data_IF_006306706867
#
_entry.id   IF_006306706867
#
_cell.length_a   1.000
_cell.length_b   1.000
_cell.length_c   1.000
_cell.angle_alpha   90.00
_cell.angle_beta   90.00
_cell.angle_gamma   90.00
#
_symmetry.space_group_name_H-M   'P 1'
#
loop_
_entity.id
_entity.type
_entity.pdbx_description
1 polymer ?
#
# COMPACT_ATOMS: atom_id res chain seq x y z
N UNK A 1 54.86 -4.28 9.49
CA UNK A 1 53.56 -4.51 9.76
C UNK A 1 53.23 -5.85 10.86
N UNK A 2 52.61 -5.65 12.15
CA UNK A 2 52.46 -6.66 12.32
C UNK A 2 50.95 -7.67 11.92
N UNK A 3 50.84 -8.54 11.61
CA UNK A 3 50.04 -9.46 11.11
C UNK A 3 48.34 -9.20 11.55
N UNK A 4 48.90 -8.88 13.23
CA UNK A 4 47.39 -8.86 13.93
C UNK A 4 46.93 -7.55 13.40
N UNK A 5 47.31 -6.50 13.11
CA UNK A 5 47.04 -5.25 12.51
C UNK A 5 46.02 -5.32 11.08
N UNK A 6 46.41 -6.54 10.22
CA UNK A 6 45.84 -6.54 9.05
C UNK A 6 44.58 -7.82 9.66
N UNK A 7 44.98 -8.31 10.80
CA UNK A 7 43.84 -8.75 10.90
C UNK A 7 42.42 -8.19 11.62
N UNK A 8 42.62 -7.10 12.32
CA UNK A 8 42.20 -5.96 12.87
C UNK A 8 41.08 -4.78 11.72
N UNK A 9 42.44 -4.70 10.55
CA UNK A 9 41.46 -4.02 9.53
C UNK A 9 40.28 -4.62 8.66
N UNK A 10 40.70 -6.15 8.57
CA UNK A 10 39.74 -6.32 7.98
C UNK A 10 38.80 -7.00 8.65
N UNK A 11 38.42 -6.76 9.67
CA UNK A 11 37.40 -7.31 10.66
C UNK A 11 36.73 -5.84 10.65
N UNK A 12 37.10 -5.07 10.85
CA UNK A 12 36.43 -3.72 10.78
C UNK A 12 35.83 -3.19 9.48
N UNK A 13 36.25 -3.68 8.31
CA UNK A 13 35.85 -3.68 7.11
C UNK A 13 34.39 -4.56 6.73
N UNK A 14 34.53 -5.81 7.57
CA UNK A 14 33.38 -6.87 7.39
C UNK A 14 32.07 -6.21 8.59
N UNK A 15 32.31 -5.30 9.60
CA UNK A 15 31.22 -4.54 10.17
C UNK A 15 30.49 -3.30 9.48
N UNK A 16 31.07 -3.01 8.23
CA UNK A 16 30.47 -1.71 7.51
C UNK A 16 29.17 -2.11 6.59
N UNK A 17 28.55 -3.28 6.72
CA UNK A 17 27.55 -3.10 5.84
C UNK A 17 26.40 -4.08 6.21
N UNK A 18 25.74 -3.50 7.65
CA UNK A 18 24.96 -3.56 8.05
C UNK A 18 23.74 -2.21 8.44
N UNK A 19 23.91 -1.19 7.60
CA UNK A 19 23.28 -0.05 7.78
C UNK A 19 22.41 -0.79 7.25
N UNK A 20 20.74 -1.30 7.84
CA UNK A 20 19.66 -0.85 7.46
C UNK A 20 19.24 0.79 7.05
N UNK A 21 18.98 0.51 5.96
CA UNK A 21 19.27 2.03 5.09
C UNK A 21 17.60 2.36 5.55
N UNK A 22 17.61 3.22 6.52
CA UNK A 22 16.03 3.64 7.12
C UNK A 22 15.62 4.61 5.52
N UNK A 23 14.24 4.11 5.41
CA UNK A 23 13.89 4.42 3.71
C UNK A 23 13.01 6.13 4.00
N UNK A 24 13.29 6.73 3.31
CA UNK A 24 13.03 7.55 3.52
C UNK A 24 11.20 8.05 3.62
N UNK A 25 10.50 8.48 4.33
CA UNK A 25 9.18 8.32 4.15
C UNK A 25 8.80 9.56 3.78
N UNK A 26 7.70 9.86 2.92
CA UNK A 26 6.96 11.24 2.13
C UNK A 26 5.35 10.16 2.25
N UNK A 27 4.73 11.41 2.60
CA UNK A 27 3.12 11.06 2.41
C UNK A 27 1.91 12.21 2.96
N UNK A 28 1.08 11.95 3.67
CA UNK A 28 0.29 12.66 3.79
C UNK A 28 0.15 12.08 5.61
N UNK A 29 -1.26 13.41 6.45
CA UNK A 29 -0.92 13.55 7.70
C UNK A 29 -0.68 12.39 8.83
N UNK A 30 0.22 12.67 9.20
CA UNK A 30 0.73 11.53 10.83
C UNK A 30 -0.77 10.86 11.06
N UNK A 31 -2.00 11.47 11.65
CA UNK A 31 -3.16 10.82 11.72
C UNK A 31 -3.43 9.94 10.83
N UNK A 32 -3.59 10.07 9.79
CA UNK A 32 -4.33 8.74 8.81
C UNK A 32 -3.10 7.81 8.60
N UNK A 33 -1.62 8.13 8.42
CA UNK A 33 -0.74 7.38 8.83
C UNK A 33 -0.96 6.36 9.83
N UNK A 34 -1.36 7.04 11.05
CA UNK A 34 -1.31 5.96 12.09
C UNK A 34 -2.22 4.75 12.27
N UNK A 35 -3.66 5.61 11.36
CA UNK A 35 -4.96 4.66 11.72
C UNK A 35 -4.71 3.46 10.16
N UNK A 36 -3.57 3.65 9.86
CA UNK A 36 -3.68 2.88 8.64
C UNK A 36 -2.73 1.86 8.93
N UNK A 37 -1.67 2.27 9.94
CA UNK A 37 -0.41 1.24 10.56
C UNK A 37 -1.44 0.22 11.74
N UNK A 38 -2.50 0.64 12.63
CA UNK A 38 -2.62 0.21 13.12
C UNK A 38 -4.16 -0.68 12.36
N UNK A 39 -4.80 -0.62 11.19
CA UNK A 39 -5.43 -1.54 10.59
C UNK A 39 -4.41 -2.34 9.73
N UNK A 40 -3.47 -1.94 9.46
CA UNK A 40 -2.14 -3.07 8.73
C UNK A 40 -1.89 -4.11 9.78
N UNK A 41 -2.08 -4.27 10.85
CA UNK A 41 -1.32 -4.98 12.00
C UNK A 41 -2.39 -5.94 12.39
N UNK A 42 -3.58 -5.27 12.01
CA UNK A 42 -4.40 -6.12 12.79
C UNK A 42 -5.30 -6.98 11.53
N UNK A 43 -4.54 -6.99 10.50
CA UNK A 43 -5.07 -7.20 9.27
C UNK A 43 -3.75 -8.10 8.65
N UNK A 44 -2.45 -8.29 9.59
CA UNK A 44 -1.32 -9.24 9.84
C UNK A 44 -0.78 -8.61 7.97
N UNK A 45 -1.10 -7.65 7.63
CA UNK A 45 -0.75 -7.01 6.06
C UNK A 45 0.73 -6.50 5.93
N UNK A 46 1.62 -7.15 5.39
CA UNK A 46 3.21 -6.84 4.83
C UNK A 46 3.74 -5.41 5.29
N UNK A 47 4.67 -5.89 5.95
CA UNK A 47 5.36 -4.47 6.84
C UNK A 47 6.28 -3.77 5.90
N UNK A 48 5.53 -2.65 4.57
CA UNK A 48 6.19 -2.19 3.18
C UNK A 48 7.48 -1.34 3.90
N UNK A 49 7.24 -0.61 5.18
CA UNK A 49 8.82 0.02 5.38
C UNK A 49 9.90 -0.49 5.95
N UNK A 50 9.73 -2.09 6.07
CA UNK A 50 11.12 -3.05 6.21
C UNK A 50 11.38 -4.50 5.29
N UNK A 51 10.36 -3.95 3.89
CA UNK A 51 10.29 -4.56 2.87
C UNK A 51 11.84 -4.26 2.66
N UNK A 52 12.17 -5.88 1.74
CA UNK A 52 13.44 -5.50 0.71
C UNK A 52 13.07 -5.61 -0.40
N UNK A 53 11.73 -6.06 -1.50
CA UNK A 53 11.51 -6.42 -2.07
C UNK A 53 11.98 -4.87 -3.31
N UNK A 54 12.17 -5.30 -4.23
CA UNK A 54 12.66 -4.59 -5.52
C UNK A 54 11.61 -3.22 -5.73
N UNK A 55 9.96 -3.94 -5.29
CA UNK A 55 8.62 -3.25 -5.59
C UNK A 55 7.84 -3.88 -4.65
N UNK A 56 7.18 -3.20 -4.16
CA UNK A 56 5.72 -3.35 -2.97
C UNK A 56 4.85 -1.98 -3.64
N UNK A 57 3.56 -2.61 -3.82
CA UNK A 57 2.53 -1.47 -4.21
C UNK A 57 1.02 -2.48 -3.11
N UNK A 58 0.02 -1.13 -2.27
CA UNK A 58 -0.91 -1.72 -1.64
C UNK A 58 -1.64 -0.64 -2.12
N UNK A 59 -2.89 -1.02 -2.83
CA UNK A 59 -4.08 -0.19 -2.97
C UNK A 59 -4.63 -0.59 -1.91
N UNK A 60 -5.69 0.07 -1.66
CA UNK A 60 -7.29 0.19 -0.71
C UNK A 60 -8.32 1.16 -0.89
N UNK A 61 -9.01 0.06 -0.75
CA UNK A 61 -10.48 0.42 -0.78
C UNK A 61 -11.53 0.31 0.48
N UNK A 62 -12.67 1.20 0.52
CA UNK A 62 -13.47 0.45 1.71
C UNK A 62 -13.92 -1.19 1.92
N UNK A 63 -13.00 -2.19 2.98
CA UNK A 63 -13.60 -3.44 2.90
C UNK A 63 -12.21 -4.38 2.35
N UNK A 64 -11.50 -3.84 1.22
CA UNK A 64 -10.73 -4.43 0.64
C UNK A 64 -9.22 -4.11 0.59
N UNK A 65 -8.27 -5.08 0.62
CA UNK A 65 -6.59 -4.71 0.50
C UNK A 65 -6.06 -5.37 -0.78
N UNK A 66 -5.01 -4.84 -1.83
CA UNK A 66 -4.70 -5.29 -2.75
C UNK A 66 -3.47 -4.81 -2.86
N UNK A 67 -2.15 -5.90 -2.41
CA UNK A 67 -0.78 -6.04 -1.60
C UNK A 67 -0.22 -6.63 -3.25
N UNK A 68 0.74 -6.37 -3.93
CA UNK A 68 1.07 -6.65 -4.95
C UNK A 68 3.00 -6.73 -4.99
N UNK A 69 4.03 -7.51 -4.58
CA UNK A 69 5.25 -7.22 -4.26
C UNK A 69 6.22 -7.96 -5.59
N UNK A 70 7.33 -7.45 -5.68
CA UNK A 70 7.96 -8.11 -7.02
C UNK A 70 9.23 -8.21 -6.41
N UNK A 71 9.93 -9.42 -6.58
CA UNK A 71 11.28 -9.28 -6.10
C UNK A 71 12.05 -10.16 -7.25
N UNK A 72 12.72 -9.44 -8.17
CA UNK A 72 13.64 -10.20 -9.09
C UNK A 72 12.23 -10.21 -10.32
N UNK A 73 12.43 -11.67 -10.61
CA UNK A 73 11.22 -12.02 -11.38
C UNK A 73 10.22 -12.82 -10.95
N UNK A 74 9.93 -13.23 -9.90
CA UNK A 74 8.89 -13.42 -8.92
C UNK A 74 8.10 -12.45 -8.92
N UNK A 75 6.40 -12.88 -9.01
CA UNK A 75 5.50 -11.55 -8.76
C UNK A 75 4.25 -12.43 -7.48
N UNK A 76 4.26 -11.88 -6.34
CA UNK A 76 3.93 -11.90 -5.44
C UNK A 76 2.11 -10.81 -5.29
N UNK A 77 0.85 -11.64 -4.89
CA UNK A 77 -0.26 -11.05 -4.65
C UNK A 77 -1.15 -11.50 -3.69
N UNK A 78 -1.98 -10.52 -3.24
CA UNK A 78 -2.85 -10.56 -2.18
C UNK A 78 -3.90 -9.88 -2.69
N UNK A 79 -4.70 -10.38 -2.02
CA UNK A 79 -5.83 -9.42 -1.91
C UNK A 79 -6.60 -9.87 -0.44
N UNK A 80 -6.61 -8.59 0.66
CA UNK A 80 -7.18 -9.10 1.90
C UNK A 80 -8.57 -8.68 1.97
N UNK A 81 -9.80 -9.41 1.87
CA UNK A 81 -10.88 -8.86 2.23
C UNK A 81 -11.21 -8.18 3.70
N UNK A 82 -11.75 -7.53 4.50
CA UNK A 82 -12.15 -7.45 5.63
C UNK A 82 -13.36 -6.42 5.81
N UNK A 83 -13.62 -6.95 7.29
CA UNK A 83 -15.31 -6.21 7.87
C UNK A 83 -14.90 -5.53 8.93
N UNK A 84 -15.97 -4.56 9.26
CA UNK A 84 -15.38 -4.23 11.23
C UNK A 84 -17.13 -5.53 11.57
N UNK A 85 -16.42 -5.76 12.59
CA UNK A 85 -17.62 -6.56 13.39
C UNK A 85 -18.23 -5.87 14.96
N UNK A 86 -19.19 -5.23 15.21
CA UNK A 86 -19.37 -4.96 16.70
C UNK A 86 -20.17 -5.79 17.60
N UNK A 87 -19.58 -6.38 18.51
CA UNK A 87 -21.23 -7.43 19.21
C UNK A 87 -21.66 -6.67 20.07
N UNK A 88 -23.28 -6.50 19.53
CA UNK A 88 -24.07 -6.12 20.59
C UNK A 88 -23.79 -6.28 22.12
N UNK A 89 -23.30 -7.15 22.77
CA UNK A 89 -22.31 -7.50 23.81
C UNK A 89 -21.48 -6.60 24.81
N UNK A 90 -20.21 -5.74 23.65
CA UNK A 90 -19.51 -4.93 24.26
C UNK A 90 -19.12 -4.18 22.48
N UNK A 91 -19.81 -3.18 23.29
CA UNK A 91 -19.92 -1.70 21.89
C UNK A 91 -18.82 -1.36 21.89
N UNK A 92 -17.97 -1.11 22.59
CA UNK A 92 -16.29 -0.49 22.97
C UNK A 92 -15.39 -1.24 22.26
N UNK A 93 -15.95 -2.33 21.73
CA UNK A 93 -14.56 -3.86 20.95
C UNK A 93 -14.99 -3.80 19.82
N UNK A 94 -15.02 -2.91 18.30
CA UNK A 94 -14.86 -3.15 17.53
C UNK A 94 -14.02 -4.08 16.80
N UNK A 95 -14.39 -6.22 16.30
CA UNK A 95 -13.38 -6.90 15.89
C UNK A 95 -13.27 -6.70 14.40
N UNK A 96 -12.21 -6.84 14.01
CA UNK A 96 -11.94 -7.19 12.54
C UNK A 96 -12.29 -8.51 11.72
N UNK A 97 -12.65 -9.00 10.95
CA UNK A 97 -12.88 -10.18 10.52
C UNK A 97 -12.42 -9.87 9.28
N UNK A 98 -11.05 -10.74 8.68
CA UNK A 98 -10.52 -10.65 7.63
C UNK A 98 -10.74 -12.33 6.38
N UNK A 99 -10.65 -12.32 5.32
CA UNK A 99 -10.53 -13.61 4.79
C UNK A 99 -9.10 -12.79 3.54
N UNK A 100 -8.15 -13.43 3.20
CA UNK A 100 -6.80 -13.30 2.41
C UNK A 100 -6.77 -14.65 1.18
N UNK A 101 -7.15 -13.79 -0.36
CA UNK A 101 -7.18 -14.59 -1.48
C UNK A 101 -5.43 -14.45 -1.85
N UNK A 102 -4.48 -15.47 -2.18
CA UNK A 102 -3.58 -15.67 -3.10
C UNK A 102 -3.53 -15.22 -4.44
N UNK A 103 -3.14 -14.59 -5.01
CA UNK A 103 -3.19 -14.06 -6.49
C UNK A 103 -2.43 -15.23 -7.21
N UNK A 104 -2.39 -15.96 -8.20
CA UNK A 104 -1.36 -16.83 -8.80
C UNK A 104 -0.27 -15.66 -9.51
N UNK A 105 0.62 -16.14 -10.11
CA UNK A 105 1.80 -14.96 -10.19
C UNK A 105 1.43 -14.59 -11.16
N UNK A 106 0.55 -15.31 -12.18
CA UNK A 106 -0.11 -14.40 -13.87
C UNK A 106 -0.59 -13.12 -13.15
N UNK A 107 -1.99 -13.43 -12.28
CA UNK A 107 -2.43 -12.40 -11.85
C UNK A 107 -1.83 -10.85 -11.48
N UNK A 108 -0.89 -11.38 -10.38
CA UNK A 108 0.07 -10.40 -9.51
C UNK A 108 0.98 -9.97 -10.26
N UNK A 109 1.52 -10.42 -11.61
CA UNK A 109 1.89 -9.40 -12.64
C UNK A 109 1.14 -8.73 -13.74
N UNK A 110 0.10 -9.20 -13.82
CA UNK A 110 -0.97 -8.27 -15.01
C UNK A 110 -1.32 -7.28 -13.74
N UNK A 111 -1.14 -6.84 -13.00
CA UNK A 111 -1.96 -5.90 -11.79
C UNK A 111 -0.47 -5.06 -11.47
N UNK A 112 0.66 -5.83 -11.68
CA UNK A 112 1.96 -4.81 -11.21
C UNK A 112 2.37 -3.95 -13.22
N UNK A 113 1.47 -5.13 -14.13
CA UNK A 113 1.89 -3.87 -14.78
C UNK A 113 0.60 -3.10 -15.45
N UNK A 114 -0.23 -3.10 -14.75
CA UNK A 114 -1.62 -2.09 -14.67
C UNK A 114 -1.14 -1.00 -13.96
N UNK A 115 -0.26 -1.44 -12.93
CA UNK A 115 0.28 0.15 -11.87
C UNK A 115 1.38 0.52 -12.56
N UNK A 116 2.32 -0.27 -13.43
CA UNK A 116 3.21 0.60 -14.13
C UNK A 116 2.90 1.84 -14.85
N UNK A 117 1.89 1.04 -15.77
CA UNK A 117 1.26 2.13 -17.29
C UNK A 117 0.57 3.21 -16.48
N UNK A 118 -0.08 3.14 -15.45
CA UNK A 118 -1.74 4.47 -14.42
C UNK A 118 -0.68 5.16 -14.47
N UNK A 119 0.32 5.39 -14.08
CA UNK A 119 1.47 6.63 -14.01
C UNK A 119 0.92 7.20 -12.05
N UNK A 120 0.26 5.97 -11.81
CA UNK A 120 -0.41 6.65 -10.36
C UNK A 120 1.32 6.67 -9.16
N UNK A 121 2.05 6.41 -9.51
CA UNK A 121 3.15 6.37 -8.95
C UNK A 121 4.04 7.54 -8.53
N UNK A 122 4.02 8.43 -9.63
CA UNK A 122 4.24 9.71 -10.04
C UNK A 122 3.01 11.02 -9.83
N UNK A 123 2.02 10.44 -9.78
CA UNK A 123 0.81 11.55 -9.17
C UNK A 123 1.16 11.78 -7.37
N UNK A 124 0.99 13.13 -7.22
CA UNK A 124 1.18 13.32 -5.69
C UNK A 124 -0.49 13.02 -4.81
N UNK A 125 -0.30 13.03 -3.38
CA UNK A 125 -1.79 12.93 -3.09
C UNK A 125 -2.91 14.39 -3.49
N UNK A 126 -4.30 13.92 -3.35
CA UNK A 126 -5.45 14.71 -3.03
C UNK A 126 -4.87 16.04 -2.81
N UNK A 127 -4.53 16.37 -1.80
CA UNK A 127 -3.93 17.50 -0.88
C UNK A 127 -3.50 18.56 -1.80
N UNK A 128 -2.59 17.73 -2.68
CA UNK A 128 -1.42 18.58 -4.21
C UNK A 128 -1.88 18.93 -4.78
N UNK A 129 -3.03 18.37 -5.66
CA UNK A 129 -3.64 18.19 -6.85
C UNK A 129 -4.21 19.78 -6.62
N UNK A 130 -4.23 20.25 -7.70
CA UNK A 130 -5.00 21.65 -7.86
C UNK A 130 -6.58 21.22 -8.14
N UNK A 131 -7.32 22.17 -7.21
CA UNK A 131 -9.13 22.09 -7.47
C UNK A 131 -8.93 20.55 -6.98
N UNK A 132 -8.75 20.07 -6.71
CA UNK A 132 -9.10 18.56 -5.87
C UNK A 132 -10.08 19.30 -4.70
N UNK A 133 -11.44 19.14 -5.05
CA UNK A 133 -12.45 18.78 -3.99
C UNK A 133 -12.30 18.07 -2.85
N UNK A 134 -12.78 18.37 -1.85
CA UNK A 134 -12.76 17.11 -0.42
C UNK A 134 -14.73 17.37 -0.01
N UNK A 135 -14.73 16.04 0.52
CA UNK A 135 -16.13 16.27 0.81
C UNK A 135 -16.24 14.91 2.05
N UNK A 136 -17.36 14.32 2.40
CA UNK A 136 -17.82 14.01 3.62
C UNK A 136 -18.22 12.67 2.93
N UNK A 137 -18.52 11.88 2.02
CA UNK A 137 -19.14 10.74 1.63
C UNK A 137 -18.44 8.82 1.97
N UNK A 138 -17.22 9.60 3.08
CA UNK A 138 -16.38 8.60 3.30
C UNK A 138 -15.23 7.80 2.22
N UNK A 139 -15.59 8.01 0.74
CA UNK A 139 -15.26 7.23 0.05
C UNK A 139 -13.64 7.55 -0.34
N UNK A 140 -12.94 7.39 0.66
CA UNK A 140 -11.12 7.64 -0.03
C UNK A 140 -10.58 6.45 -0.52
N UNK A 141 -9.44 6.53 -1.53
CA UNK A 141 -8.44 5.26 -2.09
C UNK A 141 -7.72 5.55 -1.22
N UNK A 142 -6.50 4.71 -1.00
CA UNK A 142 -5.41 4.97 -0.46
C UNK A 142 -4.30 4.18 -1.47
N UNK A 143 -3.16 4.62 -1.55
CA UNK A 143 -1.82 4.06 -2.30
C UNK A 143 -1.19 4.44 -1.85
N UNK A 144 -0.46 2.98 -1.09
CA UNK A 144 1.13 2.64 -0.66
C UNK A 144 1.67 2.43 -1.53
N UNK A 145 3.31 2.55 -1.81
CA UNK A 145 4.38 2.33 -2.38
C UNK A 145 5.74 2.14 -1.99
N UNK A 146 6.43 1.00 -1.57
CA UNK A 146 8.03 1.37 -1.80
C UNK A 146 8.89 0.59 -2.51
N UNK A 147 9.76 0.90 -2.65
CA UNK A 147 11.08 -0.02 -2.93
C UNK A 147 12.09 -0.26 -1.93
N UNK A 148 13.60 -0.38 -2.71
CA UNK A 148 14.64 -0.38 -1.65
C UNK A 148 14.81 0.50 -1.43
N UNK A 149 14.37 2.08 -1.56
CA UNK A 149 15.16 3.15 -1.25
C UNK A 149 14.31 4.29 -0.69
N UNK A 150 12.72 4.24 -0.91
CA UNK A 150 11.48 5.02 -0.87
C UNK A 150 10.47 4.58 -0.21
N UNK A 151 9.67 4.94 0.68
CA UNK A 151 8.33 4.49 1.23
C UNK A 151 7.55 5.69 0.95
N UNK A 152 6.08 6.05 0.82
CA UNK A 152 5.08 6.74 0.83
C UNK A 152 3.99 6.10 1.00
N UNK A 153 3.29 7.27 0.96
CA UNK A 153 1.77 6.57 1.30
C UNK A 153 0.45 8.24 0.66
N UNK A 154 0.04 7.70 -0.24
CA UNK A 154 -0.97 9.06 -0.63
C UNK A 154 -2.41 8.53 -0.33
N UNK A 155 -3.55 9.92 -0.04
CA UNK A 155 -4.74 9.66 -0.47
C UNK A 155 -5.64 10.13 -1.55
N UNK A 156 -6.72 9.46 -2.22
CA UNK A 156 -7.57 10.15 -3.12
C UNK A 156 -9.38 10.05 -2.76
N UNK A 157 -9.82 11.29 -2.55
CA UNK A 157 -11.03 11.37 -2.13
C UNK A 157 -11.74 10.91 -3.66
N UNK A 158 -12.67 10.50 -3.46
CA UNK A 158 -13.46 10.24 -4.38
C UNK A 158 -13.14 10.66 -5.73
N UNK A 159 -12.51 9.84 -6.47
CA UNK A 159 -12.05 10.47 -7.70
C UNK A 159 -12.84 10.62 -8.94
N UNK A 160 -13.59 9.79 -8.81
CA UNK A 160 -14.88 9.58 -9.60
C UNK A 160 -15.94 10.92 -9.93
N UNK A 161 -16.15 11.44 -8.79
CA UNK A 161 -16.94 12.93 -9.03
C UNK A 161 -16.04 14.09 -9.38
N UNK A 162 -14.56 14.12 -9.75
CA UNK A 162 -13.51 15.04 -10.41
C UNK A 162 -13.47 14.91 -11.50
N UNK A 163 -14.27 13.89 -12.23
CA UNK A 163 -14.17 13.69 -13.96
C UNK A 163 -13.30 14.76 -14.57
N UNK A 164 -13.23 16.08 -14.42
CA UNK A 164 -12.93 17.66 -14.64
C UNK A 164 -11.10 17.49 -14.41
N UNK A 165 -10.59 16.80 -13.61
CA UNK A 165 -9.20 16.43 -12.97
C UNK A 165 -8.51 15.41 -13.56
N UNK A 166 -7.54 15.99 -14.48
CA UNK A 166 -6.88 14.86 -15.31
C UNK A 166 -6.02 13.44 -14.34
N UNK A 167 -5.60 13.76 -13.43
CA UNK A 167 -5.18 13.15 -12.11
C UNK A 167 -6.52 12.17 -11.50
N UNK A 168 -7.76 13.04 -11.24
CA UNK A 168 -8.33 11.81 -10.90
C UNK A 168 -9.02 10.72 -12.13
N UNK A 169 -8.89 11.19 -12.77
CA UNK A 169 -9.07 10.03 -14.56
C UNK A 169 -8.28 9.04 -14.17
N UNK A 170 -6.33 9.72 -14.01
CA UNK A 170 -5.79 8.31 -13.72
C UNK A 170 -6.29 7.11 -12.81
N UNK A 171 -6.53 7.99 -11.33
CA UNK A 171 -6.91 7.07 -10.23
C UNK A 171 -8.05 5.89 -10.46
N UNK A 172 -9.12 6.92 -11.19
CA UNK A 172 -10.42 6.06 -11.37
C UNK A 172 -9.96 5.03 -12.38
N UNK A 173 -8.99 4.96 -13.66
CA UNK A 173 -8.96 4.16 -14.23
C UNK A 173 -8.30 2.92 -14.02
N UNK A 174 -7.16 3.34 -13.03
CA UNK A 174 -6.68 2.18 -12.28
C UNK A 174 -7.37 1.82 -11.38
N UNK A 175 -8.37 2.04 -10.61
CA UNK A 175 -9.45 1.28 -9.53
C UNK A 175 -9.89 0.72 -10.74
N UNK A 176 -10.80 0.77 -12.16
CA UNK A 176 -11.41 0.17 -12.74
C UNK A 176 -10.96 -0.59 -13.59
N UNK A 177 -9.53 -0.48 -13.89
CA UNK A 177 -8.41 -2.03 -14.14
C UNK A 177 -8.03 -2.98 -12.97
N UNK A 178 -8.39 -2.63 -12.29
CA UNK A 178 -8.27 -3.62 -10.42
C UNK A 178 -9.20 -4.25 -10.22
N UNK A 179 -10.33 -3.26 -10.32
CA UNK A 179 -11.46 -4.50 -10.58
C UNK A 179 -11.95 -5.07 -11.36
N UNK A 180 -11.78 -4.57 -12.75
CA UNK A 180 -12.25 -5.92 -13.69
C UNK A 180 -11.05 -6.90 -13.79
N UNK A 181 -9.76 -6.55 -13.36
CA UNK A 181 -8.85 -7.76 -13.68
C UNK A 181 -9.09 -8.68 -12.47
N UNK A 182 -9.42 -8.10 -11.19
CA UNK A 182 -9.31 -9.22 -9.92
C UNK A 182 -10.59 -9.37 -9.94
N UNK A 183 -12.01 -9.23 -10.57
CA UNK A 183 -13.74 -9.20 -10.46
C UNK A 183 -13.64 -9.28 -8.83
N UNK A 184 -13.16 -7.75 -8.43
CA UNK A 184 -13.34 -7.47 -7.01
C UNK A 184 -14.87 -7.07 -6.91
N UNK A 185 -14.89 -7.51 -5.27
CA UNK A 185 -16.63 -7.77 -5.07
C UNK A 185 -16.87 -6.42 -5.12
N UNK A 186 -18.19 -5.37 -5.67
CA UNK A 186 -18.63 -4.13 -5.49
C UNK A 186 -19.00 -4.25 -4.15
N UNK A 187 -18.62 -4.18 -2.71
CA UNK A 187 -18.84 -4.34 -1.90
C UNK A 187 -19.37 -3.26 -1.10
N UNK A 188 -20.59 -3.01 -1.45
CA UNK A 188 -21.27 -1.75 -0.88
C UNK A 188 -21.84 -2.53 0.93
N UNK A 189 -20.72 -1.70 1.59
CA UNK A 189 -20.81 -2.12 2.74
C UNK A 189 -21.10 -1.27 4.31
N UNK A 190 -23.10 -2.09 3.94
CA UNK A 190 -23.81 -1.71 5.00
C UNK A 190 -24.08 -3.02 5.58
N UNK A 191 -23.23 -3.83 6.96
CA UNK A 191 -24.16 -4.02 7.58
C UNK A 191 -24.42 -3.60 9.41
N UNK A 192 -25.17 -3.28 9.09
CA UNK A 192 -26.51 -2.57 10.03
C UNK A 192 -26.11 -3.06 11.49
#
# INVERSE_FOLDING_TARGET
MNKLHIIAALLLLLFQTTFSQTKEIKGDTAFLYNRNIELQKALELKDFEKSHDEFNFRFRNHGQVIEISKDSTKYNGIITNYVYHTRKANRDKTEILSNKIILSPKQAEDIYNIIQISQILELPSDKYIANWKQGADGITYIVEHTDRKSYWFKNYWAPYIQDSIPEAIIVSKLIENLSDTLNLQKTVGYVL
#
